data_IF_100097595400
#
_entry.id   IF_100097595400
#
_cell.length_a   1.000
_cell.length_b   1.000
_cell.length_c   1.000
_cell.angle_alpha   90.00
_cell.angle_beta   90.00
_cell.angle_gamma   90.00
#
_symmetry.space_group_name_H-M   'P 1'
#
loop_
_entity.id
_entity.type
_entity.pdbx_description
1 polymer ?
#
# COMPACT_ATOMS: atom_id res chain seq x y z
N UNK A 1 6.83 -8.45 14.81
CA UNK A 1 5.46 -8.55 14.92
C UNK A 1 4.70 -8.55 13.41
N UNK A 2 3.50 -8.64 13.26
CA UNK A 2 2.84 -8.73 12.21
C UNK A 2 2.79 -7.55 11.62
N UNK A 3 2.43 -6.46 12.39
CA UNK A 3 2.42 -5.21 12.24
C UNK A 3 4.38 -4.13 12.39
N UNK A 4 5.02 -4.92 12.27
CA UNK A 4 6.44 -4.70 11.74
C UNK A 4 6.29 -3.58 10.85
N UNK A 5 6.70 -2.42 10.78
CA UNK A 5 7.21 -1.31 9.77
C UNK A 5 7.98 -1.59 8.61
N UNK A 6 9.07 -2.13 8.97
CA UNK A 6 9.66 -2.76 8.04
C UNK A 6 9.30 -4.17 7.08
N UNK A 7 8.85 -4.95 7.42
CA UNK A 7 7.99 -5.89 7.06
C UNK A 7 6.70 -5.15 5.76
N UNK A 8 5.83 -4.23 6.40
CA UNK A 8 4.80 -3.64 6.09
C UNK A 8 5.26 -2.87 4.30
N UNK A 9 6.64 -2.21 4.96
CA UNK A 9 6.68 -1.76 3.70
C UNK A 9 7.02 -2.15 2.73
N UNK A 10 8.12 -3.12 3.15
CA UNK A 10 8.30 -4.20 2.09
C UNK A 10 7.41 -5.23 1.13
N UNK A 11 6.33 -5.31 1.68
CA UNK A 11 5.09 -6.64 1.12
C UNK A 11 4.26 -5.33 0.23
N UNK A 12 4.21 -3.73 0.66
CA UNK A 12 3.36 -3.21 -0.64
C UNK A 12 4.35 -2.51 -1.46
N UNK A 13 6.19 -2.69 -1.71
CA UNK A 13 6.57 -1.91 -2.39
C UNK A 13 6.67 -3.06 -3.33
N UNK A 14 6.63 -4.11 -2.70
CA UNK A 14 6.90 -6.14 -3.56
C UNK A 14 5.98 -5.97 -3.96
N UNK A 15 4.51 -5.52 -3.71
CA UNK A 15 3.28 -5.84 -4.66
C UNK A 15 2.88 -4.68 -5.62
N UNK A 16 3.25 -3.46 -5.12
CA UNK A 16 3.46 -2.35 -5.94
C UNK A 16 4.63 -2.40 -7.22
N UNK A 17 5.55 -2.63 -7.39
CA UNK A 17 6.90 -3.14 -8.40
C UNK A 17 6.15 -4.72 -9.23
N UNK A 18 5.45 -5.72 -8.21
CA UNK A 18 5.09 -6.88 -8.93
C UNK A 18 3.93 -6.79 -10.36
N UNK A 19 3.20 -5.31 -9.65
CA UNK A 19 1.83 -4.85 -10.36
C UNK A 19 2.15 -3.74 -11.84
N UNK A 20 3.15 -2.68 -11.27
CA UNK A 20 3.30 -1.63 -12.35
C UNK A 20 4.76 -2.05 -13.48
N UNK A 21 5.41 -3.16 -12.76
CA UNK A 21 6.99 -3.24 -13.55
C UNK A 21 7.95 -2.44 -12.77
N UNK A 22 7.51 -1.43 -12.33
CA UNK A 22 8.40 -0.39 -11.51
C UNK A 22 9.74 -1.06 -10.64
N UNK A 23 10.69 -1.28 -10.50
CA UNK A 23 11.64 -1.30 -9.19
C UNK A 23 11.52 -0.77 -8.27
N UNK A 24 11.48 -1.53 -7.10
CA UNK A 24 11.33 -0.56 -5.79
C UNK A 24 11.98 0.38 -5.34
N UNK A 25 13.91 0.50 -6.10
CA UNK A 25 14.39 1.72 -5.69
C UNK A 25 13.70 3.02 -6.31
N UNK A 26 12.58 2.59 -7.62
CA UNK A 26 12.28 3.90 -8.38
C UNK A 26 10.74 4.61 -7.69
N UNK A 27 10.35 3.47 -6.63
CA UNK A 27 8.97 4.11 -6.07
C UNK A 27 9.46 5.11 -5.06
N UNK A 28 9.38 6.21 -5.45
CA UNK A 28 9.25 7.21 -4.19
C UNK A 28 7.67 7.08 -3.74
N UNK A 29 8.23 7.15 -2.36
CA UNK A 29 6.93 7.20 -1.25
C UNK A 29 6.21 8.27 -1.22
N UNK A 30 6.74 9.90 -1.57
CA UNK A 30 5.95 10.72 -1.87
C UNK A 30 5.26 10.97 -2.70
N UNK A 31 5.71 10.36 -4.02
CA UNK A 31 5.19 10.23 -5.80
C UNK A 31 3.68 10.36 -5.47
N UNK A 32 3.07 11.04 -6.44
CA UNK A 32 1.36 10.55 -6.60
C UNK A 32 1.03 9.77 -7.59
N UNK A 33 0.28 8.76 -6.98
CA UNK A 33 0.10 7.39 -7.20
C UNK A 33 -0.63 7.17 -8.67
N UNK A 34 -1.59 8.26 -9.06
CA UNK A 34 -2.24 8.66 -10.45
C UNK A 34 -0.85 9.51 -11.28
N UNK A 35 -0.85 10.25 -10.88
CA UNK A 35 -0.11 11.80 -11.60
C UNK A 35 1.05 11.05 -12.24
N UNK A 36 1.78 10.75 -11.24
CA UNK A 36 3.32 10.15 -11.16
C UNK A 36 3.73 8.96 -11.44
N UNK A 37 3.26 8.25 -11.11
CA UNK A 37 3.06 6.53 -11.50
C UNK A 37 2.01 5.88 -12.25
N UNK A 38 1.14 6.29 -12.53
CA UNK A 38 0.16 6.04 -13.62
C UNK A 38 -1.12 4.37 -12.84
N UNK A 39 -0.75 4.62 -11.39
CA UNK A 39 -1.62 4.00 -10.47
C UNK A 39 -2.91 4.40 -9.94
N UNK A 40 -3.65 4.07 -10.82
CA UNK A 40 -5.01 4.17 -10.70
C UNK A 40 -5.68 4.01 -9.60
N UNK A 41 -7.36 4.28 -9.42
CA UNK A 41 -7.98 3.75 -8.53
C UNK A 41 -7.90 2.19 -8.28
N UNK A 42 -8.60 1.55 -9.68
CA UNK A 42 -8.69 0.26 -9.84
C UNK A 42 -7.41 -0.54 -8.59
N UNK A 43 -6.16 -0.14 -9.80
CA UNK A 43 -4.83 -0.66 -9.28
C UNK A 43 -4.83 -0.90 -7.71
N UNK A 44 -4.79 0.63 -7.22
CA UNK A 44 -4.74 0.55 -5.80
C UNK A 44 -5.81 -0.46 -4.72
N UNK A 45 -6.67 -0.39 -5.51
CA UNK A 45 -7.42 -1.65 -4.50
C UNK A 45 -7.01 -2.93 -4.57
N UNK A 46 -6.63 -3.05 -5.69
CA UNK A 46 -6.02 -4.90 -6.23
C UNK A 46 -4.82 -5.06 -5.50
N UNK A 47 -3.93 -3.96 -5.61
CA UNK A 47 -2.86 -4.05 -3.96
C UNK A 47 -3.10 -3.91 -2.92
N UNK A 48 -3.66 -3.23 -2.31
CA UNK A 48 -3.99 -3.50 -1.31
C UNK A 48 -5.33 -4.79 -0.78
N UNK A 49 -6.26 -5.42 -1.91
CA UNK A 49 -6.42 -6.64 -1.56
C UNK A 49 -5.15 -7.97 -1.53
N UNK A 50 -4.00 -7.50 -2.16
CA UNK A 50 -3.04 -8.65 -2.34
C UNK A 50 -2.16 -8.42 -0.94
N UNK A 51 -2.19 -7.13 -0.55
CA UNK A 51 -1.51 -6.80 0.61
C UNK A 51 -2.39 -7.18 2.00
N UNK A 52 -3.34 -7.07 2.27
CA UNK A 52 -4.37 -8.10 3.04
C UNK A 52 -4.00 -9.09 2.83
N UNK A 53 -4.09 -10.08 1.87
CA UNK A 53 -4.10 -11.51 2.13
C UNK A 53 -2.73 -11.75 2.59
N UNK A 54 -1.52 -11.08 2.29
CA UNK A 54 -0.71 -11.40 2.85
C UNK A 54 -0.14 -11.28 4.71
N UNK A 55 -0.95 -9.96 5.00
CA UNK A 55 -1.01 -9.68 6.18
C UNK A 55 -1.94 -9.71 7.05
N UNK A 56 -3.25 -9.97 6.64
CA UNK A 56 -4.27 -9.92 6.90
C UNK A 56 -4.88 -8.67 8.12
N UNK A 57 -4.36 -7.78 7.76
CA UNK A 57 -4.04 -6.72 8.70
C UNK A 57 -5.64 -5.95 8.39
N UNK A 58 -5.90 -5.69 7.02
CA UNK A 58 -6.85 -4.75 6.97
C UNK A 58 -8.68 -5.31 6.79
N UNK A 59 -9.25 -4.46 7.05
CA UNK A 59 -10.77 -4.76 6.82
C UNK A 59 -11.09 -4.31 5.20
N UNK A 60 -12.84 -4.06 5.16
CA UNK A 60 -12.99 -3.51 3.99
C UNK A 60 -13.17 -2.36 4.08
N UNK A 61 -13.32 -1.28 5.14
CA UNK A 61 -13.49 -0.28 5.50
C UNK A 61 -12.07 0.38 5.48
N UNK A 62 -10.97 -0.02 5.92
CA UNK A 62 -9.73 0.17 6.05
C UNK A 62 -9.04 0.30 4.12
N UNK A 63 -9.72 -0.60 3.73
CA UNK A 63 -9.32 -0.70 2.07
C UNK A 63 -9.96 0.77 1.53
N UNK A 64 -10.76 0.72 1.33
CA UNK A 64 -11.76 2.03 0.89
C UNK A 64 -10.89 2.99 1.33
N UNK A 65 -10.72 3.16 2.63
CA UNK A 65 -9.80 4.33 2.95
C UNK A 65 -8.45 4.73 2.40
N UNK A 66 -8.00 3.38 2.36
CA UNK A 66 -6.16 3.47 1.87
C UNK A 66 -6.54 3.83 0.76
N UNK A 67 -7.04 3.27 -0.40
CA UNK A 67 -7.47 3.50 -1.72
C UNK A 67 -7.19 4.84 -1.77
N UNK A 68 -8.30 5.59 -1.08
CA UNK A 68 -7.84 7.02 -1.34
C UNK A 68 -6.73 7.65 -1.18
N UNK A 69 -5.91 7.50 -0.43
CA UNK A 69 -4.93 7.95 -0.36
C UNK A 69 -4.05 8.35 -1.86
N UNK A 70 -3.07 8.80 -1.77
CA UNK A 70 -2.44 9.50 -3.01
C UNK A 70 -1.01 9.62 -3.39
N UNK A 71 -0.26 8.88 -1.92
CA UNK A 71 0.81 8.35 -1.97
C UNK A 71 1.19 7.12 -1.38
N UNK A 72 2.09 5.90 -1.40
CA UNK A 72 2.77 5.12 -0.95
C UNK A 72 3.14 5.57 0.45
N UNK A 73 3.70 6.61 0.96
CA UNK A 73 3.97 7.15 2.34
C UNK A 73 2.96 7.25 3.29
N UNK A 74 1.97 7.76 2.38
CA UNK A 74 0.19 8.03 3.32
C UNK A 74 -0.06 6.65 3.78
N UNK A 75 0.11 5.67 2.84
CA UNK A 75 -0.95 4.27 3.08
C UNK A 75 0.49 3.59 4.38
N UNK A 76 1.26 3.86 4.30
CA UNK A 76 2.44 3.29 5.31
C UNK A 76 2.25 4.02 6.56
N UNK A 77 1.67 5.35 6.51
CA UNK A 77 1.89 6.05 8.07
C UNK A 77 0.48 5.40 8.07
N UNK A 78 -0.69 5.39 7.84
CA UNK A 78 -1.99 4.50 7.94
C UNK A 78 -1.99 3.31 8.81
N UNK A 79 -1.06 2.23 8.02
CA UNK A 79 -0.48 0.96 8.60
C UNK A 79 0.17 1.18 9.96
N UNK A 80 0.80 1.87 9.93
CA UNK A 80 1.70 2.27 11.37
C UNK A 80 0.74 2.97 12.84
N UNK A 81 -0.26 3.86 11.96
CA UNK A 81 -1.05 4.44 12.86
C UNK A 81 -1.52 3.91 13.99
N UNK A 82 -1.90 2.51 13.56
CA UNK A 82 -2.52 1.85 14.27
C UNK A 82 -4.19 1.32 14.15
N UNK A 83 -4.68 2.11 13.40
CA UNK A 83 -6.09 1.72 12.30
C UNK A 83 -6.57 0.05 11.67
N UNK A 84 -5.58 -0.67 11.79
CA UNK A 84 -5.55 -1.71 11.80
C UNK A 84 -6.45 -2.92 12.71
N UNK A 85 -7.23 -4.21 12.30
CA UNK A 85 -7.89 -4.85 12.47
C UNK A 85 -6.68 -5.49 14.00
N UNK A 86 -7.33 -4.98 14.68
CA UNK A 86 -6.99 -5.59 16.23
C UNK A 86 -7.46 -7.29 16.45
#
# INVERSE_FOLDING_TARGET
APTDPARLKSVLLGLVSAKTGYPQEMLDLNANLEADLGIDSIKRVEILGAFNRETELLDAKDIEQVSSLKTLGAMLDFFQAGSLKT
#
